data_IF_663207994821
#
_entry.id   IF_663207994821
#
_cell.length_a   1.000
_cell.length_b   1.000
_cell.length_c   1.000
_cell.angle_alpha   90.00
_cell.angle_beta   90.00
_cell.angle_gamma   90.00
#
_symmetry.space_group_name_H-M   'P 1'
#
loop_
_entity.id
_entity.type
_entity.pdbx_description
1 polymer ?
#
# COMPACT_ATOMS: atom_id res chain seq x y z
N UNK A 1 1.44 -2.64 -3.93
CA UNK A 1 0.98 -1.33 -3.85
C UNK A 1 1.45 -0.42 -4.84
N UNK A 2 0.68 0.81 -5.14
CA UNK A 2 1.97 1.58 -5.86
C UNK A 2 3.21 1.83 -5.87
N UNK A 3 4.30 1.46 -6.63
CA UNK A 3 5.58 2.01 -5.86
C UNK A 3 5.78 3.20 -5.03
N UNK A 4 6.46 2.82 -4.16
CA UNK A 4 6.64 4.26 -3.04
C UNK A 4 5.60 4.60 -2.27
N UNK A 5 4.27 3.25 -2.05
CA UNK A 5 3.47 3.70 -1.23
C UNK A 5 3.50 3.09 0.07
N UNK A 6 4.80 2.22 0.38
CA UNK A 6 4.83 1.44 1.66
C UNK A 6 4.61 0.01 1.15
N UNK A 7 4.64 -0.58 0.28
CA UNK A 7 5.29 -1.90 -0.17
C UNK A 7 5.72 -3.05 0.77
N UNK A 8 6.83 -2.55 0.41
CA UNK A 8 8.22 -3.38 1.08
C UNK A 8 8.01 -3.08 2.66
N UNK A 9 7.49 -2.11 3.27
CA UNK A 9 6.68 -1.91 4.41
C UNK A 9 5.89 -2.27 5.12
N UNK A 10 5.44 -2.88 4.08
CA UNK A 10 3.87 -3.72 4.73
C UNK A 10 4.03 -5.14 5.04
N UNK A 11 4.95 -5.36 3.33
CA UNK A 11 5.48 -6.88 3.71
C UNK A 11 6.28 -7.02 4.91
N UNK A 12 7.02 -6.29 5.42
CA UNK A 12 8.13 -6.27 6.62
C UNK A 12 7.46 -6.04 7.68
N UNK A 13 6.32 -5.75 8.55
CA UNK A 13 5.69 -5.60 9.79
C UNK A 13 6.34 -6.76 10.82
N UNK A 14 7.05 -5.70 11.44
CA UNK A 14 7.67 -6.68 12.43
C UNK A 14 7.10 -7.95 13.06
N UNK A 15 7.30 -8.48 13.64
CA UNK A 15 6.88 -9.61 13.92
C UNK A 15 6.07 -10.55 12.98
N UNK A 16 6.39 -10.64 11.99
CA UNK A 16 5.31 -11.02 10.75
C UNK A 16 6.55 -11.66 9.65
N UNK A 17 6.32 -12.60 9.11
CA UNK A 17 7.07 -13.24 8.06
C UNK A 17 6.08 -13.20 6.73
N UNK A 18 7.68 -13.13 5.58
CA UNK A 18 7.15 -12.93 4.55
C UNK A 18 7.68 -13.46 3.13
N UNK A 19 6.86 -13.73 2.50
CA UNK A 19 6.85 -14.36 1.34
C UNK A 19 7.69 -13.89 -0.09
N UNK A 20 7.42 -13.23 -0.19
CA UNK A 20 7.95 -11.92 -1.07
C UNK A 20 7.47 -10.52 -1.10
N UNK A 21 8.16 -9.74 -1.95
CA UNK A 21 7.94 -8.08 -1.92
C UNK A 21 7.51 -7.43 -3.00
N UNK A 22 7.31 -8.21 -3.88
CA UNK A 22 6.92 -7.41 -5.41
C UNK A 22 5.55 -7.98 -6.25
N UNK A 23 6.28 -9.51 -6.62
CA UNK A 23 5.40 -10.18 -7.23
C UNK A 23 5.23 -11.37 -6.72
N UNK A 24 3.56 -11.77 -6.91
CA UNK A 24 2.69 -12.84 -6.83
C UNK A 24 1.86 -13.08 -7.62
N UNK A 25 1.96 -14.55 -7.94
CA UNK A 25 1.36 -15.49 -8.96
C UNK A 25 0.30 -16.23 -7.98
N UNK A 26 -0.96 -16.09 -8.62
CA UNK A 26 -2.19 -17.07 -7.42
C UNK A 26 -2.75 -17.87 -8.99
N UNK A 27 -3.25 -19.13 -7.84
CA UNK A 27 -4.07 -19.77 -8.87
C UNK A 27 -4.92 -20.15 -7.92
N UNK A 28 -5.93 -21.26 -8.18
CA UNK A 28 -6.77 -21.95 -7.67
C UNK A 28 -6.83 -23.05 -7.13
N UNK A 29 -6.95 -23.65 -6.33
CA UNK A 29 -6.01 -24.96 -5.45
C UNK A 29 -7.76 -25.98 -5.84
N UNK A 30 -7.81 -27.32 -5.70
CA UNK A 30 -8.46 -28.42 -5.74
C UNK A 30 -10.03 -28.28 -4.60
N UNK A 31 -9.61 -27.74 -3.64
CA UNK A 31 -10.11 -27.08 -2.40
C UNK A 31 -11.19 -26.25 -2.67
N UNK A 32 -10.53 -25.10 -3.84
CA UNK A 32 -11.19 -23.87 -4.56
C UNK A 32 -10.69 -22.24 -3.26
N UNK A 33 -9.89 -22.71 -3.21
CA UNK A 33 -8.58 -21.51 -2.26
C UNK A 33 -8.03 -20.47 -3.63
N UNK A 34 -7.90 -19.58 -3.16
CA UNK A 34 -6.84 -18.47 -3.75
C UNK A 34 -5.01 -19.16 -3.30
N UNK A 35 -4.28 -19.55 -3.76
CA UNK A 35 -2.72 -19.96 -3.90
C UNK A 35 -1.57 -19.08 -4.22
N UNK A 36 -1.12 -17.80 -3.16
CA UNK A 36 -0.25 -17.24 -3.54
C UNK A 36 0.61 -18.20 -3.87
N UNK A 37 2.01 -17.73 -5.02
CA UNK A 37 3.36 -17.97 -4.47
C UNK A 37 4.35 -16.85 -5.14
N UNK A 38 5.41 -16.31 -4.50
CA UNK A 38 6.33 -15.71 -5.05
C UNK A 38 7.24 -16.89 -6.05
N UNK A 39 7.45 -15.86 -6.97
CA UNK A 39 8.33 -16.27 -8.06
C UNK A 39 9.63 -15.84 -8.22
N UNK A 40 9.91 -14.88 -7.72
CA UNK A 40 10.96 -14.26 -7.15
C UNK A 40 12.33 -14.79 -6.41
N UNK A 41 13.18 -14.86 -6.76
CA UNK A 41 14.71 -15.64 -5.42
C UNK A 41 15.03 -14.46 -4.36
N UNK A 42 14.56 -12.99 -4.68
CA UNK A 42 15.74 -12.03 -3.86
C UNK A 42 14.01 -10.85 -3.94
N UNK A 43 14.94 -9.57 -3.11
CA UNK A 43 14.49 -8.14 -3.25
C UNK A 43 14.98 -7.39 -4.42
N UNK A 44 14.62 -6.67 -4.69
CA UNK A 44 15.32 -5.59 -5.34
C UNK A 44 14.46 -4.32 -4.96
N UNK A 45 15.07 -3.60 -3.87
CA UNK A 45 14.33 -3.11 -2.77
C UNK A 45 14.77 -1.50 -3.47
N UNK A 46 13.97 -0.27 -3.39
CA UNK A 46 14.52 1.58 -3.25
C UNK A 46 14.91 1.20 -1.46
N UNK A 47 16.04 1.67 -1.34
CA UNK A 47 16.95 1.94 -0.31
C UNK A 47 17.28 3.14 0.46
N UNK A 48 16.50 4.06 -0.32
CA UNK A 48 16.61 5.70 -0.18
C UNK A 48 15.23 5.32 1.59
N UNK A 49 15.75 5.89 2.45
CA UNK A 49 15.30 6.10 3.65
C UNK A 49 15.04 5.01 4.31
N UNK A 50 15.92 3.71 4.21
CA UNK A 50 15.99 2.49 5.28
C UNK A 50 17.03 2.87 5.94
N UNK A 51 15.91 2.61 7.22
CA UNK A 51 16.72 3.31 8.66
C UNK A 51 16.82 2.81 9.67
N UNK A 52 17.43 2.44 10.60
CA UNK A 52 17.45 1.80 11.62
C UNK A 52 16.06 2.42 12.75
N UNK A 53 15.33 3.49 12.69
CA UNK A 53 14.46 3.55 13.20
C UNK A 53 12.72 2.69 12.08
N UNK A 54 13.36 3.27 10.89
CA UNK A 54 11.31 2.36 10.21
C UNK A 54 11.85 1.35 9.82
N UNK A 55 12.65 0.57 9.22
CA UNK A 55 12.33 -0.13 8.82
C UNK A 55 14.34 -1.65 9.31
N UNK A 56 13.61 -1.40 11.25
CA UNK A 56 15.10 -2.07 11.30
C UNK A 56 15.51 -3.55 10.75
N UNK A 57 14.81 -4.07 10.35
CA UNK A 57 15.21 -5.63 9.70
C UNK A 57 15.79 -5.66 8.18
N UNK A 58 15.25 -4.42 7.32
CA UNK A 58 16.11 -4.31 6.19
C UNK A 58 17.58 -3.88 6.58
N UNK A 59 17.60 -2.54 7.36
CA UNK A 59 18.48 -2.35 7.74
C UNK A 59 19.63 -2.59 8.26
N UNK A 60 19.41 -3.98 9.54
CA UNK A 60 20.76 -4.93 9.72
C UNK A 60 20.47 -5.84 8.72
N UNK A 61 19.57 -6.32 7.71
CA UNK A 61 20.32 -7.12 6.93
C UNK A 61 21.14 -6.63 5.90
N UNK A 62 20.92 -5.47 5.53
CA UNK A 62 22.44 -4.39 4.56
C UNK A 62 23.01 -4.07 5.66
N UNK A 63 23.87 -4.13 6.61
CA UNK A 63 24.53 -3.10 7.51
C UNK A 63 25.49 -4.51 8.25
N UNK A 64 25.07 -5.67 8.15
CA UNK A 64 26.05 -7.18 8.08
C UNK A 64 26.74 -8.00 6.89
N UNK A 65 27.52 -8.29 7.24
CA UNK A 65 28.20 -9.15 6.21
C UNK A 65 27.36 -10.74 5.17
N UNK A 66 27.13 -10.20 4.07
CA UNK A 66 26.28 -11.64 3.87
C UNK A 66 26.67 -10.82 2.24
N UNK A 67 25.68 -12.20 1.33
CA UNK A 67 26.06 -11.67 -0.06
C UNK A 67 24.70 -10.89 -0.39
N UNK A 68 25.68 -9.57 -1.12
CA UNK A 68 24.61 -7.93 -1.60
C UNK A 68 25.13 -7.48 -2.52
N UNK A 69 23.88 -6.94 -3.16
CA UNK A 69 24.41 -5.84 -4.91
C UNK A 69 24.35 -4.31 -4.45
N UNK A 70 24.56 -3.57 -4.33
CA UNK A 70 24.49 -2.36 -3.87
C UNK A 70 23.78 -1.53 -5.37
N UNK A 71 23.26 -0.80 -5.93
CA UNK A 71 23.03 0.25 -7.22
C UNK A 71 22.87 1.71 -7.06
N UNK A 72 24.15 2.46 -7.63
CA UNK A 72 24.08 3.82 -7.55
C UNK A 72 23.72 4.40 -6.02
N UNK A 73 24.57 3.58 -5.24
CA UNK A 73 24.77 4.44 -3.60
C UNK A 73 26.44 4.68 -3.70
N UNK A 74 26.78 5.72 -2.90
CA UNK A 74 28.06 5.91 -2.22
C UNK A 74 28.48 4.99 -1.48
N UNK A 75 30.44 5.07 -2.13
CA UNK A 75 30.64 3.98 -1.62
C UNK A 75 31.79 4.74 -1.42
N UNK A 76 32.66 4.58 0.23
CA UNK A 76 33.68 5.02 0.61
C UNK A 76 34.43 3.81 1.10
N UNK A 77 35.92 3.61 1.56
CA UNK A 77 36.77 2.74 1.68
C UNK A 77 35.69 1.47 1.30
N UNK A 78 34.89 0.65 0.78
CA UNK A 78 34.23 -0.15 0.70
C UNK A 78 33.15 -0.43 1.35
N UNK A 79 33.16 0.66 2.14
CA UNK A 79 31.29 0.68 2.95
C UNK A 79 30.26 1.82 2.14
N UNK A 80 28.92 1.29 1.71
CA UNK A 80 27.98 1.88 1.10
C UNK A 80 27.41 2.83 1.97
N UNK A 81 26.76 3.67 1.62
CA UNK A 81 25.80 4.97 1.85
C UNK A 81 25.05 5.40 0.97
N UNK A 82 23.50 5.46 1.94
CA UNK A 82 22.48 5.75 1.15
C UNK A 82 21.52 6.90 1.28
N UNK A 83 20.58 7.94 1.38
CA UNK A 83 20.23 8.95 1.52
C UNK A 83 19.51 8.19 2.44
N UNK A 84 18.73 8.66 3.86
CA UNK A 84 18.71 8.76 5.21
C UNK A 84 18.98 7.07 5.90
N UNK A 85 19.92 7.12 5.19
CA UNK A 85 20.49 5.66 6.26
C UNK A 85 20.34 5.95 7.87
N UNK A 86 20.31 7.18 7.96
CA UNK A 86 20.44 7.57 9.48
C UNK A 86 22.17 7.65 10.31
N UNK A 87 23.06 7.90 9.05
CA UNK A 87 24.23 7.55 9.71
C UNK A 87 24.78 9.27 8.33
N UNK A 88 25.41 9.91 8.88
CA UNK A 88 26.38 10.87 8.08
C UNK A 88 26.91 10.44 7.00
N UNK A 89 27.19 10.88 6.12
CA UNK A 89 27.71 10.59 4.56
C UNK A 89 28.98 10.92 5.07
N UNK A 90 30.17 10.81 4.17
CA UNK A 90 30.95 11.02 4.33
C UNK A 90 31.10 12.23 3.25
N UNK A 91 32.01 12.82 3.40
CA UNK A 91 32.21 14.15 2.67
C UNK A 91 32.95 13.87 0.91
N UNK A 92 33.33 12.63 0.92
CA UNK A 92 33.99 12.47 -0.38
C UNK A 92 33.55 10.95 -0.70
N UNK A 93 34.09 10.42 -2.38
CA UNK A 93 33.67 9.08 -2.25
C UNK A 93 33.81 8.49 -3.82
N UNK A 94 32.94 7.43 -4.28
CA UNK A 94 32.54 7.10 -5.77
C UNK A 94 31.27 7.10 -5.38
N UNK A 95 30.58 7.32 -6.79
CA UNK A 95 29.01 7.00 -6.63
C UNK A 95 29.08 7.25 -8.33
N UNK A 96 27.41 6.81 -8.64
CA UNK A 96 26.91 6.82 -9.92
C UNK A 96 27.42 7.79 -10.84
N UNK A 97 27.93 8.87 -10.26
CA UNK A 97 28.66 10.08 -11.36
C UNK A 97 30.47 9.99 -11.29
N UNK A 98 30.97 9.06 -10.74
CA UNK A 98 32.15 8.41 -10.53
C UNK A 98 32.93 8.95 -9.46
N UNK A 99 33.98 9.81 -9.34
CA UNK A 99 34.16 10.46 -8.10
C UNK A 99 33.30 11.88 -7.50
N UNK A 100 33.09 11.31 -6.13
CA UNK A 100 32.05 12.25 -6.00
C UNK A 100 32.31 13.11 -4.23
N UNK A 101 32.13 14.39 -4.04
CA UNK A 101 32.06 14.70 -2.92
C UNK A 101 31.23 16.08 -2.88
N UNK A 102 30.78 16.88 -1.80
CA UNK A 102 29.79 17.09 -0.88
C UNK A 102 29.97 18.47 -1.77
N UNK A 103 28.44 18.90 -2.71
CA UNK A 103 28.42 19.83 -3.25
C UNK A 103 28.64 20.01 -4.84
N UNK A 104 29.27 18.15 -5.20
CA UNK A 104 29.66 18.40 -6.39
C UNK A 104 28.19 18.25 -7.32
N UNK A 105 28.39 19.16 -8.61
CA UNK A 105 27.12 19.47 -9.73
C UNK A 105 27.47 18.92 -10.81
N UNK A 106 26.67 18.94 -11.86
CA UNK A 106 26.55 18.12 -12.79
C UNK A 106 26.45 19.50 -14.17
N UNK A 107 26.56 19.33 -15.30
CA UNK A 107 27.44 19.99 -16.35
C UNK A 107 26.22 21.31 -16.44
N UNK A 108 24.83 21.42 -15.85
CA UNK A 108 23.68 22.39 -15.67
C UNK A 108 23.69 22.91 -14.01
N UNK A 109 24.97 22.41 -13.37
CA UNK A 109 24.85 23.44 -12.32
C UNK A 109 23.75 22.81 -10.84
N UNK A 110 23.22 21.60 -11.33
CA UNK A 110 22.34 20.60 -10.34
C UNK A 110 22.99 20.06 -9.61
N UNK A 111 22.90 19.76 -8.02
CA UNK A 111 23.38 19.25 -6.98
C UNK A 111 23.58 17.90 -7.40
N UNK A 112 24.60 16.56 -7.31
CA UNK A 112 24.34 15.25 -7.72
C UNK A 112 24.44 14.87 -6.25
N UNK A 113 23.32 14.07 -6.10
CA UNK A 113 23.40 13.85 -4.46
C UNK A 113 24.05 12.55 -4.54
N UNK A 114 24.57 12.32 -3.23
CA UNK A 114 25.56 11.47 -2.95
C UNK A 114 25.15 9.77 -3.07
N UNK A 115 23.92 9.56 -3.07
CA UNK A 115 23.55 7.88 -3.70
C UNK A 115 22.09 8.85 -4.47
N UNK A 116 21.67 8.15 -5.66
CA UNK A 116 20.67 8.14 -6.17
C UNK A 116 19.06 8.41 -5.58
N UNK A 117 18.16 8.92 -6.22
CA UNK A 117 16.61 8.93 -5.48
C UNK A 117 16.43 7.46 -5.50
N UNK A 118 16.65 6.71 -6.45
CA UNK A 118 16.15 5.18 -6.84
C UNK A 118 17.44 4.34 -6.60
N UNK A 119 18.21 4.82 -5.72
CA UNK A 119 19.32 3.47 -5.42
C UNK A 119 18.42 2.47 -4.86
N UNK A 120 19.12 1.29 -5.13
CA UNK A 120 18.73 -0.60 -5.05
C UNK A 120 19.89 -0.93 -4.15
N UNK A 121 19.02 -1.90 -3.51
CA UNK A 121 19.91 -3.01 -2.79
C UNK A 121 19.36 -4.31 -3.77
N UNK A 122 20.23 -5.35 -3.76
CA UNK A 122 19.49 -6.39 -4.18
C UNK A 122 20.17 -8.01 -3.24
N UNK A 123 19.36 -8.68 -2.83
CA UNK A 123 19.09 -10.12 -2.06
C UNK A 123 18.77 -11.28 -1.70
N UNK A 124 19.35 -11.96 -1.66
CA UNK A 124 17.98 -13.30 -1.53
C UNK A 124 17.05 -13.13 -0.33
N UNK A 125 15.76 -13.29 -0.39
CA UNK A 125 14.79 -13.28 0.44
C UNK A 125 15.29 -14.00 1.88
N UNK A 126 15.74 -15.13 1.30
CA UNK A 126 16.65 -16.29 2.28
C UNK A 126 17.43 -15.69 3.43
N UNK A 127 17.87 -14.23 2.81
CA UNK A 127 19.28 -13.52 3.97
C UNK A 127 18.02 -13.30 4.97
N UNK A 128 17.00 -12.66 4.85
CA UNK A 128 16.60 -11.95 6.00
C UNK A 128 15.64 -12.65 7.25
N UNK A 129 15.71 -12.62 8.03
CA UNK A 129 15.82 -13.32 9.27
C UNK A 129 14.38 -13.21 9.47
N UNK A 130 13.06 -13.03 8.85
CA UNK A 130 11.81 -12.82 8.81
C UNK A 130 11.09 -13.77 7.46
N UNK A 131 12.31 -14.24 6.69
CA UNK A 131 11.61 -15.23 5.72
C UNK A 131 10.55 -16.11 6.31
N UNK A 132 9.72 -16.55 4.99
CA UNK A 132 8.48 -17.20 5.77
C UNK A 132 8.91 -18.10 5.09
N UNK A 133 9.19 -19.35 5.80
CA UNK A 133 9.46 -20.91 5.77
C UNK A 133 9.04 -21.25 4.74
N UNK A 134 7.95 -21.22 3.92
CA UNK A 134 6.97 -21.30 3.11
C UNK A 134 7.48 -20.61 1.66
N UNK A 135 7.73 -19.88 1.73
CA UNK A 135 8.26 -18.97 0.62
C UNK A 135 9.05 -19.53 -0.68
N UNK A 136 9.67 -20.57 -0.57
CA UNK A 136 9.66 -21.35 -1.82
C UNK A 136 8.67 -22.39 -1.75
N UNK A 137 7.90 -22.63 -1.07
CA UNK A 137 6.91 -23.86 -1.01
C UNK A 137 6.05 -23.74 -2.50
N UNK A 138 6.31 -24.70 -3.11
CA UNK A 138 5.61 -24.59 -4.90
C UNK A 138 4.06 -24.91 -4.65
N UNK A 139 3.62 -25.38 -3.79
CA UNK A 139 2.24 -25.59 -3.57
C UNK A 139 1.63 -23.95 -3.09
N UNK A 140 2.28 -22.99 -2.55
CA UNK A 140 2.32 -21.83 -2.54
C UNK A 140 1.39 -21.56 -1.01
N UNK A 141 1.34 -20.20 -0.65
CA UNK A 141 0.15 -20.00 0.75
C UNK A 141 -1.31 -19.52 0.32
N UNK A 142 -2.33 -20.36 1.10
CA UNK A 142 -3.60 -19.79 1.06
C UNK A 142 -3.78 -17.99 0.76
N UNK A 143 -4.12 -17.75 0.25
CA UNK A 143 -4.48 -16.35 0.32
C UNK A 143 -5.87 -15.99 0.88
N UNK A 144 -5.98 -15.30 2.67
CA UNK A 144 -7.04 -15.40 3.27
C UNK A 144 -7.77 -13.68 2.94
N UNK A 145 -6.55 -13.28 2.64
CA UNK A 145 -6.51 -11.29 2.35
C UNK A 145 -6.02 -10.61 1.46
N UNK A 146 -6.53 -9.60 0.24
CA UNK A 146 -5.99 -8.87 -0.50
C UNK A 146 -5.96 -7.69 -0.29
N UNK A 147 -4.84 -6.56 -0.02
CA UNK A 147 -4.64 -5.25 -0.30
C UNK A 147 -4.39 -4.50 -1.06
N UNK A 148 -5.66 -3.35 -1.35
CA UNK A 148 -5.28 -2.59 -2.07
C UNK A 148 -4.97 -0.98 -1.56
N UNK A 149 -4.07 -0.25 -1.68
CA UNK A 149 -3.29 0.77 -1.30
C UNK A 149 -2.33 2.00 -2.14
N UNK A 150 -3.23 3.10 -1.89
CA UNK A 150 -2.16 4.27 -2.52
C UNK A 150 -2.23 5.15 -2.15
N UNK A 151 -1.36 6.25 -2.28
CA UNK A 151 -1.46 7.63 -1.57
C UNK A 151 -2.33 8.60 -1.39
N UNK A 152 -3.38 8.35 -0.88
CA UNK A 152 -4.34 9.64 -0.57
C UNK A 152 -4.60 10.86 0.49
N UNK A 153 -4.33 11.60 0.47
CA UNK A 153 -4.20 12.54 1.45
C UNK A 153 -5.43 13.41 2.34
N UNK A 154 -6.60 12.89 1.60
CA UNK A 154 -7.77 13.42 1.92
C UNK A 154 -9.02 12.77 1.48
N UNK A 155 -9.01 11.59 0.83
CA UNK A 155 -10.55 10.92 0.97
C UNK A 155 -10.54 9.91 1.58
N UNK A 156 -9.70 8.59 1.41
CA UNK A 156 -9.61 7.14 1.72
C UNK A 156 -9.47 6.98 3.45
N UNK A 157 -10.28 6.13 4.23
CA UNK A 157 -9.98 5.89 5.48
C UNK A 157 -8.44 4.79 5.37
N UNK A 158 -8.52 4.51 6.74
CA UNK A 158 -7.31 4.01 6.93
C UNK A 158 -7.10 2.36 6.69
N UNK A 159 -8.14 1.57 6.87
CA UNK A 159 -8.54 0.48 5.68
C UNK A 159 -10.03 0.11 6.21
N UNK A 160 -10.58 -0.49 5.16
CA UNK A 160 -11.85 -0.66 4.76
C UNK A 160 -11.96 -1.76 4.09
N UNK A 161 -13.10 -2.66 4.80
CA UNK A 161 -13.08 -3.74 3.66
C UNK A 161 -13.98 -3.85 2.60
N UNK A 162 -14.11 -4.54 1.69
CA UNK A 162 -14.87 -4.33 0.54
C UNK A 162 -16.45 -5.57 0.94
N UNK A 163 -17.62 -4.77 0.42
CA UNK A 163 -18.71 -5.98 0.86
C UNK A 163 -19.02 -7.23 0.06
N UNK A 164 -17.77 -7.60 -1.14
CA UNK A 164 -17.99 -8.37 -1.84
C UNK A 164 -16.37 -8.78 -2.52
N UNK A 165 -16.33 -9.16 -3.15
CA UNK A 165 -15.29 -9.74 -4.35
C UNK A 165 -15.42 -8.70 -5.13
N UNK A 166 -16.43 -8.46 -5.96
CA UNK A 166 -16.20 -8.07 -7.06
C UNK A 166 -16.10 -6.02 -6.28
N UNK A 167 -16.64 -5.78 -5.04
CA UNK A 167 -16.78 -4.41 -4.65
C UNK A 167 -15.50 -4.56 -4.84
N UNK A 168 -14.08 -5.49 -3.70
CA UNK A 168 -12.81 -5.42 -4.02
C UNK A 168 -11.80 -5.16 -4.83
N UNK A 169 -12.30 -5.85 -5.79
CA UNK A 169 -12.03 -5.19 -7.66
C UNK A 169 -12.30 -3.60 -7.62
N UNK A 170 -13.56 -3.45 -7.63
CA UNK A 170 -14.13 -1.77 -8.08
C UNK A 170 -12.83 -1.08 -6.98
N UNK A 171 -12.95 -1.17 -5.81
CA UNK A 171 -12.17 -1.02 -5.06
C UNK A 171 -10.25 -0.44 -5.17
N UNK A 172 -9.92 -1.41 -5.87
CA UNK A 172 -8.47 -2.19 -6.48
C UNK A 172 -8.32 -1.31 -7.52
N UNK A 173 -9.44 -1.29 -8.47
CA UNK A 173 -9.39 -0.26 -9.75
C UNK A 173 -9.35 1.06 -9.74
N UNK A 174 -10.26 1.54 -8.46
CA UNK A 174 -10.29 3.11 -8.51
C UNK A 174 -9.08 3.66 -7.29
N UNK A 175 -7.97 2.96 -7.13
CA UNK A 175 -7.02 3.32 -6.21
C UNK A 175 -6.20 4.76 -7.04
N UNK A 176 -6.44 5.72 -6.34
CA UNK A 176 -5.62 7.40 -6.76
C UNK A 176 -4.09 7.07 -6.20
N UNK A 177 -2.64 7.91 -6.73
CA UNK A 177 -1.64 7.87 -5.96
C UNK A 177 -1.27 9.11 -6.15
N UNK A 178 -0.89 9.49 -5.03
CA UNK A 178 -0.18 11.63 -5.58
C UNK A 178 1.08 11.04 -5.68
N UNK A 179 1.69 11.93 -7.15
CA UNK A 179 2.88 11.85 -7.35
C UNK A 179 4.22 12.12 -6.00
N UNK A 180 4.56 11.53 -5.89
CA UNK A 180 5.92 11.73 -4.77
C UNK A 180 7.20 12.69 -5.28
N UNK A 181 7.77 13.37 -4.44
CA UNK A 181 8.99 13.75 -4.47
C UNK A 181 9.99 13.05 -5.49
N UNK A 182 9.98 11.33 -5.31
CA UNK A 182 11.11 10.86 -6.22
C UNK A 182 10.61 11.17 -7.61
N UNK A 183 9.33 11.30 -8.32
CA UNK A 183 9.11 10.98 -9.48
C UNK A 183 9.07 12.39 -10.35
N UNK A 184 10.05 12.19 -11.32
CA UNK A 184 10.32 13.04 -12.32
C UNK A 184 9.09 14.67 -12.53
N UNK A 185 7.92 14.52 -12.04
CA UNK A 185 6.67 15.39 -11.87
C UNK A 185 6.38 16.24 -11.35
N UNK A 186 5.66 17.63 -11.06
CA UNK A 186 5.12 17.58 -9.91
C UNK A 186 3.97 17.48 -8.98
N UNK A 187 5.25 17.88 -7.66
CA UNK A 187 4.56 16.97 -6.14
C UNK A 187 3.27 17.44 -6.38
N UNK A 188 2.72 15.92 -5.48
CA UNK A 188 0.76 16.23 -5.07
C UNK A 188 -0.47 15.68 -6.39
N UNK A 189 0.31 15.46 -7.62
CA UNK A 189 -0.47 15.35 -8.73
C UNK A 189 -1.62 13.96 -8.71
N UNK A 190 -2.45 13.83 -8.38
CA UNK A 190 -2.89 12.79 -8.24
C UNK A 190 -3.12 12.09 -9.39
N UNK A 191 -2.69 10.35 -9.64
CA UNK A 191 -2.97 9.54 -10.77
C UNK A 191 -3.57 8.89 -10.64
N UNK A 192 -4.64 8.00 -11.18
CA UNK A 192 -5.19 6.47 -11.10
C UNK A 192 -3.80 5.56 -11.49
N UNK A 193 -4.27 5.15 -10.51
CA UNK A 193 -3.08 3.42 -10.56
C UNK A 193 -4.27 2.47 -10.63
N UNK A 194 -5.20 2.04 -11.12
CA UNK A 194 -5.68 0.91 -11.23
C UNK A 194 -4.71 -0.74 -10.87
N UNK A 195 -5.16 -1.09 -9.52
CA UNK A 195 -4.59 -2.55 -9.23
C UNK A 195 -3.08 -2.76 -8.89
N UNK A 196 -2.31 -0.92 -8.60
CA UNK A 196 -1.34 -0.90 -8.84
C UNK A 196 -0.15 -1.69 -10.14
N UNK A 197 -1.29 -1.86 -11.10
CA UNK A 197 -0.30 -3.15 -11.99
C UNK A 197 -0.55 -2.25 -13.51
N UNK A 198 -1.28 -0.93 -13.89
CA UNK A 198 -0.84 -0.49 -14.91
C UNK A 198 0.12 -0.41 -15.77
N UNK A 199 1.32 -0.55 -15.30
CA UNK A 199 2.88 -0.24 -16.08
C UNK A 199 2.89 -1.35 -16.58
N UNK A 200 2.35 -2.31 -16.22
CA UNK A 200 2.46 -4.05 -16.79
C UNK A 200 1.62 -4.87 -17.20
N UNK A 201 0.46 -3.60 -17.39
CA UNK A 201 -0.38 -4.73 -18.21
C UNK A 201 -0.44 -5.21 -18.76
N UNK A 202 -0.57 -6.34 -19.53
CA UNK A 202 -0.36 -6.72 -21.50
C UNK A 202 -1.75 -6.82 -21.70
N UNK A 203 -3.12 -6.60 -21.32
CA UNK A 203 -4.68 -6.46 -21.83
C UNK A 203 -5.14 -5.36 -21.70
N UNK A 204 -6.10 -4.77 -21.99
CA UNK A 204 -7.04 -3.54 -21.55
C UNK A 204 -7.56 -4.26 -20.49
N UNK A 205 -7.63 -2.30 -19.71
CA UNK A 205 -7.75 -2.67 -18.29
C UNK A 205 -8.94 -3.16 -18.41
N UNK A 206 -10.39 -3.04 -18.92
CA UNK A 206 -11.64 -3.96 -18.77
C UNK A 206 -11.24 -5.58 -18.58
N UNK A 207 -10.70 -5.66 -19.85
CA UNK A 207 -9.99 -7.45 -19.54
C UNK A 207 -9.56 -7.90 -18.40
N UNK A 208 -8.78 -6.90 -18.54
CA UNK A 208 -8.11 -7.25 -16.69
C UNK A 208 -8.71 -7.13 -15.73
N UNK A 209 -9.88 -6.67 -15.25
CA UNK A 209 -10.85 -6.22 -14.08
C UNK A 209 -11.61 -7.55 -14.63
N UNK A 210 -12.64 -7.68 -15.84
CA UNK A 210 -13.24 -9.09 -15.62
C UNK A 210 -12.35 -10.24 -15.92
N UNK A 211 -11.35 -10.69 -15.60
CA UNK A 211 -10.55 -11.54 -15.36
C UNK A 211 -10.31 -11.78 -14.14
N UNK A 212 -10.31 -10.59 -12.47
CA UNK A 212 -10.25 -10.47 -11.80
C UNK A 212 -11.35 -11.01 -11.02
N UNK A 213 -12.81 -10.29 -11.65
CA UNK A 213 -14.63 -10.77 -11.47
C UNK A 213 -14.32 -12.15 -11.37
N UNK A 214 -13.76 -13.14 -13.00
CA UNK A 214 -13.85 -14.19 -13.38
C UNK A 214 -13.53 -15.02 -12.24
N UNK A 215 -12.42 -15.04 -11.83
CA UNK A 215 -11.52 -15.46 -10.77
C UNK A 215 -11.89 -15.82 -9.60
N UNK A 216 -12.57 -14.86 -8.83
CA UNK A 216 -13.18 -14.64 -7.42
C UNK A 216 -14.76 -15.59 -7.43
N UNK A 217 -15.15 -15.51 -8.43
CA UNK A 217 -16.16 -16.17 -8.88
C UNK A 217 -16.10 -18.00 -8.59
N UNK A 218 -15.06 -18.33 -9.08
CA UNK A 218 -14.32 -20.01 -9.19
C UNK A 218 -13.92 -20.23 -7.56
N UNK A 219 -13.29 -19.19 -6.73
CA UNK A 219 -13.20 -19.87 -5.34
C UNK A 219 -14.57 -20.10 -4.79
N UNK A 220 -14.70 -21.22 -4.02
CA UNK A 220 -15.36 -21.36 -2.81
C UNK A 220 -14.68 -20.52 -1.72
N UNK A 221 -13.60 -20.01 -1.65
CA UNK A 221 -13.05 -19.69 -0.49
C UNK A 221 -12.71 -18.47 -0.58
N UNK A 222 -13.32 -17.08 -1.22
CA UNK A 222 -13.01 -16.09 -1.61
C UNK A 222 -12.29 -15.02 -0.56
N UNK A 223 -10.67 -15.29 -0.57
CA UNK A 223 -10.28 -13.85 0.12
C UNK A 223 -11.06 -12.41 0.58
N UNK A 224 -10.88 -12.01 1.45
CA UNK A 224 -11.13 -10.63 1.65
C UNK A 224 -10.75 -9.45 0.51
N UNK A 225 -11.37 -8.49 0.78
CA UNK A 225 -10.50 -7.39 0.31
C UNK A 225 -10.32 -6.13 1.14
N UNK A 226 -9.02 -5.76 1.12
CA UNK A 226 -9.31 -4.21 1.97
C UNK A 226 -8.79 -3.37 1.06
N UNK A 227 -8.94 -2.07 1.61
CA UNK A 227 -8.62 -0.59 1.17
C UNK A 227 -7.88 -0.19 1.67
N UNK A 228 -6.38 0.11 1.77
CA UNK A 228 -5.87 1.28 3.03
C UNK A 228 -5.23 2.10 2.13
N UNK A 229 -5.71 3.06 3.52
CA UNK A 229 -4.58 4.55 2.59
C UNK A 229 -4.08 5.07 4.36
N UNK A 230 -2.18 4.79 4.29
CA UNK A 230 -1.70 5.33 5.38
C UNK A 230 -1.41 7.36 5.41
N UNK A 231 -1.94 7.70 4.13
CA UNK A 231 -1.30 8.81 3.99
C UNK A 231 -1.82 10.10 4.31
N UNK A 232 -3.33 9.44 4.58
CA UNK A 232 -4.47 10.65 5.23
C UNK A 232 -3.31 12.02 6.13
N UNK A 233 -3.78 12.99 6.08
CA UNK A 233 -3.81 13.96 6.60
C UNK A 233 -4.95 15.03 7.11
N UNK A 234 -4.72 15.72 8.08
CA UNK A 234 -5.34 16.51 8.82
C UNK A 234 -4.42 18.27 9.09
N UNK A 235 -5.03 19.38 8.91
CA UNK A 235 -4.38 20.54 9.41
C UNK A 235 -3.16 20.32 8.54
N UNK A 236 -2.79 19.63 7.52
CA UNK A 236 -1.26 19.35 6.55
C UNK A 236 -0.56 18.59 7.62
N UNK A 237 -0.85 17.61 8.81
CA UNK A 237 0.24 16.44 9.55
C UNK A 237 -0.99 15.41 9.09
N UNK A 238 0.30 14.27 9.01
CA UNK A 238 -0.27 13.03 8.20
C UNK A 238 -1.35 12.39 9.94
N UNK A 239 -2.19 11.55 9.53
CA UNK A 239 -2.90 11.13 10.85
C UNK A 239 -2.47 10.15 11.56
N UNK A 240 -1.70 9.22 10.92
CA UNK A 240 -1.01 7.76 11.25
C UNK A 240 0.40 8.38 11.94
N UNK A 241 0.97 7.43 12.46
CA UNK A 241 2.17 7.34 12.95
C UNK A 241 2.58 6.02 11.76
N UNK A 242 4.16 6.24 11.64
CA UNK A 242 4.52 4.95 10.19
C UNK A 242 4.37 3.80 10.70
N UNK A 243 4.27 3.42 12.31
CA UNK A 243 4.15 2.13 12.64
C UNK A 243 2.39 1.55 12.59
N UNK A 244 1.92 2.45 13.00
CA UNK A 244 -0.23 2.52 12.83
C UNK A 244 -0.24 1.44 11.74
N UNK A 245 0.31 1.32 10.37
CA UNK A 245 -0.28 0.21 9.47
C UNK A 245 -0.69 -1.03 10.15
N UNK A 246 0.59 -1.52 11.09
CA UNK A 246 0.39 -3.23 11.92
C UNK A 246 -1.37 -3.12 12.55
N UNK A 247 -1.40 -2.30 13.00
CA UNK A 247 -2.82 -1.97 13.70
C UNK A 247 -4.35 -2.51 12.73
N UNK A 248 -4.09 -1.80 11.27
CA UNK A 248 -4.55 -1.95 10.46
C UNK A 248 -4.83 -3.22 9.50
N UNK A 249 -3.86 -3.76 9.49
CA UNK A 249 -3.11 -5.56 9.20
C UNK A 249 -3.79 -6.63 10.00
N UNK A 250 -3.60 -6.23 11.44
CA UNK A 250 -4.40 -7.33 12.62
C UNK A 250 -5.85 -6.93 12.41
N UNK A 251 -6.32 -5.54 12.49
CA UNK A 251 -7.37 -5.82 12.57
C UNK A 251 -8.41 -6.35 10.81
N UNK A 252 -7.88 -6.43 9.73
CA UNK A 252 -7.79 -7.13 9.00
C UNK A 252 -7.62 -8.51 8.96
N UNK A 253 -6.73 -8.93 9.63
CA UNK A 253 -6.71 -10.53 10.00
C UNK A 253 -7.75 -11.07 10.93
N UNK A 254 -8.74 -10.33 11.61
CA UNK A 254 -9.09 -10.27 12.98
C UNK A 254 -10.36 -10.55 11.87
N UNK A 255 -11.30 -9.67 11.28
CA UNK A 255 -12.27 -9.88 10.32
C UNK A 255 -12.07 -10.78 9.15
N UNK A 256 -10.41 -11.15 8.58
CA UNK A 256 -10.67 -12.89 8.20
C UNK A 256 -11.35 -14.32 8.92
N UNK A 257 -10.40 -13.96 10.11
CA UNK A 257 -10.75 -15.16 11.54
C UNK A 257 -11.94 -15.15 12.13
N UNK A 258 -12.88 -14.16 11.61
CA UNK A 258 -14.46 -13.85 12.40
C UNK A 258 -14.33 -13.18 13.84
N UNK A 259 -13.40 -12.83 13.85
CA UNK A 259 -12.86 -12.01 15.40
C UNK A 259 -13.61 -10.66 15.65
N UNK A 260 -13.28 -10.19 14.96
CA UNK A 260 -14.35 -8.96 15.09
C UNK A 260 -15.31 -8.59 13.52
N UNK A 261 -16.27 -7.40 14.65
CA UNK A 261 -17.34 -7.08 13.54
C UNK A 261 -17.01 -5.74 12.83
N UNK A 262 -17.91 -5.44 11.73
CA UNK A 262 -17.38 -4.26 11.32
C UNK A 262 -18.90 -2.83 11.24
N UNK A 263 -18.25 -2.02 10.73
CA UNK A 263 -19.44 -0.94 10.46
C UNK A 263 -20.16 -0.72 8.89
N UNK A 264 -21.41 -1.64 8.61
CA UNK A 264 -21.62 -0.94 7.48
C UNK A 264 -21.47 0.14 6.56
N UNK A 265 -20.83 0.45 5.98
CA UNK A 265 -21.28 1.64 5.01
C UNK A 265 -20.86 2.56 3.68
N UNK A 266 -21.15 3.10 2.80
CA UNK A 266 -21.54 2.96 1.54
C UNK A 266 -19.78 2.58 0.99
N UNK A 267 -18.85 3.07 1.27
CA UNK A 267 -17.53 2.56 0.84
C UNK A 267 -17.24 1.15 1.47
N UNK A 268 -17.56 0.59 2.24
CA UNK A 268 -17.23 -1.05 2.34
C UNK A 268 -17.39 -0.93 4.29
N UNK A 269 -16.68 -1.85 4.72
CA UNK A 269 -16.74 -1.99 6.26
C UNK A 269 -15.71 -1.36 7.40
N UNK A 270 -15.96 -0.38 7.46
CA UNK A 270 -15.23 0.10 8.54
C UNK A 270 -14.97 -0.28 10.23
N UNK A 271 -14.14 -0.83 10.83
CA UNK A 271 -13.54 -1.23 12.26
C UNK A 271 -14.40 -0.50 13.26
N UNK A 272 -14.49 -0.76 14.04
CA UNK A 272 -15.57 -0.24 15.24
C UNK A 272 -14.32 0.55 15.85
N UNK A 273 -14.66 1.60 16.92
CA UNK A 273 -13.38 2.39 17.36
C UNK A 273 -13.03 1.75 18.72
N UNK A 274 -14.06 0.93 19.35
CA UNK A 274 -13.22 0.02 20.16
C UNK A 274 -12.35 -1.20 20.15
N UNK A 275 -12.45 -1.86 19.12
CA UNK A 275 -11.45 -2.68 18.22
C UNK A 275 -10.03 -2.06 17.94
N UNK A 276 -10.26 -1.04 17.37
CA UNK A 276 -8.89 -0.25 17.00
C UNK A 276 -8.03 0.23 18.87
N UNK A 277 -9.10 0.86 19.35
CA UNK A 277 -8.49 1.06 20.74
C UNK A 277 -8.08 0.02 21.61
N UNK A 278 -8.40 -1.42 21.53
CA UNK A 278 -7.84 -2.56 22.14
C UNK A 278 -6.63 -3.12 21.35
N UNK A 279 -6.45 -2.68 20.19
CA UNK A 279 -5.44 -3.30 19.46
C UNK A 279 -4.44 -1.89 19.84
N UNK A 280 -4.66 -0.97 19.57
CA UNK A 280 -3.39 0.24 19.77
C UNK A 280 -2.75 -0.05 21.26
N UNK A 281 -3.24 -0.22 22.34
CA UNK A 281 -3.36 -0.52 23.56
C UNK A 281 -2.62 -1.75 23.71
N UNK A 282 -2.88 -3.15 23.25
CA UNK A 282 -2.17 -3.88 23.13
C UNK A 282 -1.11 -4.26 22.69
N UNK A 283 -0.90 -3.34 21.45
CA UNK A 283 0.29 -3.32 20.86
C UNK A 283 1.47 -2.38 20.67
N UNK A 284 1.04 -1.15 21.10
CA UNK A 284 1.82 -0.19 21.20
C UNK A 284 1.56 0.57 22.46
N UNK A 285 1.13 0.19 23.24
CA UNK A 285 0.65 0.42 24.83
C UNK A 285 0.34 2.32 24.72
N UNK A 286 -0.02 2.42 23.83
CA UNK A 286 -0.86 4.06 23.25
C UNK A 286 -2.27 3.45 23.32
N UNK A 287 -2.85 5.09 24.03
CA UNK A 287 -4.37 5.29 23.53
C UNK A 287 -4.99 5.52 22.65
N UNK A 288 -5.87 5.14 21.83
CA UNK A 288 -6.01 5.15 20.38
C UNK A 288 -7.56 6.49 20.70
N UNK A 289 -7.19 7.51 20.61
CA UNK A 289 -8.11 8.11 20.76
C UNK A 289 -9.89 8.61 20.32
N UNK A 290 -11.29 8.75 20.30
CA UNK A 290 -11.96 9.32 19.65
C UNK A 290 -12.41 10.38 18.77
N UNK A 291 -10.93 11.12 19.07
CA UNK A 291 -10.57 11.55 18.31
C UNK A 291 -10.16 11.71 16.83
N UNK A 292 -8.90 10.99 16.98
CA UNK A 292 -7.99 10.39 15.59
C UNK A 292 -9.07 9.63 15.11
N UNK A 293 -10.17 8.58 15.69
CA UNK A 293 -11.22 7.81 14.83
C UNK A 293 -11.76 8.83 14.24
N UNK A 294 -12.53 9.50 14.72
CA UNK A 294 -13.54 10.75 13.99
C UNK A 294 -12.36 11.35 12.73
N UNK A 295 -11.54 11.50 13.19
CA UNK A 295 -10.75 11.89 11.95
C UNK A 295 -10.10 11.16 10.72
N UNK A 296 -10.06 10.16 11.17
CA UNK A 296 -9.46 9.02 10.49
C UNK A 296 -10.35 8.38 9.60
N UNK A 297 -11.91 7.77 10.34
CA UNK A 297 -12.70 6.80 10.02
C UNK A 297 -13.77 7.99 9.27
N UNK A 298 -14.34 9.15 9.56
CA UNK A 298 -15.22 9.48 8.92
C UNK A 298 -15.63 9.43 7.05
N UNK A 299 -16.62 9.79 6.83
CA UNK A 299 -16.83 9.05 5.46
C UNK A 299 -16.83 10.20 4.86
N UNK A 300 -16.27 10.98 3.68
CA UNK A 300 -15.97 11.98 3.60
C UNK A 300 -16.64 12.11 2.04
N UNK A 301 -18.13 12.51 2.48
CA UNK A 301 -19.38 12.31 1.87
C UNK A 301 -18.65 13.10 -0.21
N UNK A 302 -18.32 14.39 0.24
CA UNK A 302 -17.95 15.47 -0.82
C UNK A 302 -16.55 14.99 -1.28
N UNK A 303 -15.46 14.28 -0.78
CA UNK A 303 -14.28 13.85 -1.14
C UNK A 303 -14.78 12.44 -2.04
N UNK A 304 -15.12 11.37 -1.82
CA UNK A 304 -16.09 10.48 -2.68
C UNK A 304 -16.73 10.64 -3.72
N UNK A 305 -17.34 11.70 -3.84
CA UNK A 305 -18.21 11.61 -4.79
C UNK A 305 -17.37 12.40 -5.58
N UNK A 306 -16.52 13.37 -5.55
CA UNK A 306 -15.18 13.99 -5.90
C UNK A 306 -15.04 13.06 -7.08
N UNK A 307 -14.29 12.10 -6.43
CA UNK A 307 -13.02 10.66 -6.51
C UNK A 307 -14.45 9.97 -7.84
N UNK A 308 -15.58 9.80 -7.33
CA UNK A 308 -16.31 8.88 -8.49
C UNK A 308 -16.61 9.53 -9.71
N UNK A 309 -16.79 11.13 -9.70
CA UNK A 309 -16.67 11.91 -10.81
C UNK A 309 -15.35 11.37 -11.73
N UNK A 310 -14.45 12.07 -11.36
CA UNK A 310 -13.05 11.34 -11.75
C UNK A 310 -12.75 10.36 -12.14
N UNK A 311 -13.44 9.34 -11.49
CA UNK A 311 -13.32 7.80 -12.29
C UNK A 311 -14.01 7.38 -12.87
N UNK A 312 -15.52 8.04 -12.97
CA UNK A 312 -16.32 8.13 -14.08
C UNK A 312 -15.44 8.45 -15.71
N UNK A 313 -15.03 9.69 -15.45
CA UNK A 313 -14.28 10.58 -16.76
C UNK A 313 -12.95 9.66 -17.36
N UNK A 314 -12.12 9.04 -16.06
CA UNK A 314 -11.13 7.80 -16.43
C UNK A 314 -11.21 7.28 -16.93
N UNK A 315 -12.77 6.39 -16.41
CA UNK A 315 -12.89 4.85 -17.30
C UNK A 315 -13.63 5.01 -18.06
N UNK A 316 -14.58 5.68 -18.79
CA UNK A 316 -15.15 6.00 -19.83
C UNK A 316 -14.76 5.95 -20.93
N UNK A 317 -13.44 6.11 -21.45
CA UNK A 317 -13.47 5.91 -22.80
C UNK A 317 -12.19 4.00 -22.88
N UNK A 318 -12.59 3.87 -21.62
CA UNK A 318 -11.80 2.25 -21.36
C UNK A 318 -12.54 1.10 -21.84
N UNK A 319 -11.88 0.33 -23.02
CA UNK A 319 -13.22 -0.26 -23.71
C UNK A 319 -13.09 -1.58 -23.00
N UNK A 320 -14.38 -2.27 -23.23
CA UNK A 320 -14.94 -3.90 -22.43
C UNK A 320 -14.86 -3.66 -21.51
N UNK A 321 -14.67 -2.67 -20.11
CA UNK A 321 -15.19 -2.73 -18.90
C UNK A 321 -16.15 -3.17 -18.57
N UNK A 322 -16.15 -3.72 -17.36
CA UNK A 322 -17.24 -4.96 -17.37
C UNK A 322 -18.27 -4.08 -16.34
N UNK A 323 -19.45 -4.91 -16.66
CA UNK A 323 -20.54 -4.15 -16.01
C UNK A 323 -20.67 -4.00 -14.56
N UNK A 324 -20.11 -5.11 -13.92
CA UNK A 324 -20.41 -4.84 -12.59
C UNK A 324 -19.38 -3.77 -11.69
N UNK A 325 -18.71 -3.34 -12.57
CA UNK A 325 -17.70 -2.35 -11.80
C UNK A 325 -18.35 -0.71 -12.28
N UNK A 326 -19.17 -0.83 -13.47
CA UNK A 326 -20.37 0.60 -13.14
C UNK A 326 -21.56 0.48 -12.42
N UNK A 327 -21.96 -0.64 -12.05
CA UNK A 327 -23.30 -0.72 -11.23
C UNK A 327 -22.65 -0.59 -9.50
N UNK A 328 -21.67 -0.76 -9.05
CA UNK A 328 -21.01 -0.71 -8.24
C UNK A 328 -20.75 1.05 -8.19
N UNK A 329 -20.34 1.45 -8.91
CA UNK A 329 -19.68 2.87 -9.21
C UNK A 329 -20.59 3.83 -8.90
N UNK A 330 -22.01 3.72 -9.69
CA UNK A 330 -23.53 3.96 -9.20
C UNK A 330 -24.46 3.91 -8.30
N UNK A 331 -23.98 2.73 -7.60
CA UNK A 331 -24.93 2.26 -6.14
C UNK A 331 -24.03 3.22 -5.24
N UNK A 332 -22.64 3.07 -5.33
CA UNK A 332 -22.35 3.80 -4.30
C UNK A 332 -22.31 5.33 -4.63
N UNK A 333 -22.27 6.12 -5.55
CA UNK A 333 -22.96 7.46 -5.83
C UNK A 333 -23.97 8.08 -5.53
N UNK A 334 -25.05 6.93 -5.65
CA UNK A 334 -26.57 7.12 -5.06
C UNK A 334 -26.31 7.25 -3.83
N UNK A 335 -25.56 6.05 -3.01
CA UNK A 335 -26.04 6.20 -1.63
C UNK A 335 -25.45 7.17 -1.06
N UNK A 336 -24.18 7.74 -1.46
CA UNK A 336 -23.63 8.84 -0.96
C UNK A 336 -24.48 10.34 -0.97
N UNK A 337 -24.72 10.44 -2.09
CA UNK A 337 -25.99 12.10 -3.18
C UNK A 337 -26.83 11.57 -2.01
N UNK A 338 -27.80 10.82 -1.85
CA UNK A 338 -28.94 10.63 -0.65
C UNK A 338 -28.68 11.18 0.58
N UNK A 339 -27.15 10.39 1.16
CA UNK A 339 -26.65 10.97 2.50
C UNK A 339 -26.42 12.23 2.83
N UNK A 340 -25.87 12.79 1.90
CA UNK A 340 -25.65 14.32 1.62
C UNK A 340 -26.63 15.11 1.36
N UNK A 341 -27.44 14.89 0.55
CA UNK A 341 -28.95 15.34 0.54
C UNK A 341 -29.92 15.29 1.76
N UNK A 342 -29.67 14.01 2.39
CA UNK A 342 -30.34 14.11 3.82
C UNK A 342 -29.81 14.88 4.92
N UNK A 343 -28.38 14.65 4.87
CA UNK A 343 -27.63 15.18 6.63
C UNK A 343 -27.29 16.66 6.20
N UNK A 344 -27.03 17.30 4.81
CA UNK A 344 -26.47 18.23 4.34
C UNK A 344 -24.79 18.74 4.90
N UNK A 345 -24.41 17.56 5.28
CA UNK A 345 -22.73 17.70 5.86
C UNK A 345 -21.81 17.10 4.74
N UNK A 346 -20.57 17.55 5.09
CA UNK A 346 -19.47 16.74 3.99
C UNK A 346 -19.21 15.65 4.38
N UNK A 347 -19.50 15.26 5.55
CA UNK A 347 -18.80 14.27 6.31
C UNK A 347 -19.65 13.51 7.62
N UNK A 348 -19.56 12.35 7.26
CA UNK A 348 -20.24 11.86 7.92
C UNK A 348 -18.97 10.62 9.59
N UNK A 349 -19.21 10.65 10.84
CA UNK A 349 -18.59 10.10 11.61
C UNK A 349 -18.88 8.45 11.46
N UNK A 350 -18.47 7.27 12.04
CA UNK A 350 -18.49 6.29 11.85
C UNK A 350 -19.72 6.16 12.56
N UNK A 351 -20.18 6.38 13.83
CA UNK A 351 -21.36 6.66 14.55
C UNK A 351 -22.41 6.33 14.28
N UNK A 352 -22.35 7.31 12.51
CA UNK A 352 -24.12 7.47 12.14
C UNK A 352 -24.45 6.28 10.95
N UNK A 353 -23.75 5.19 10.88
CA UNK A 353 -24.17 3.88 9.98
C UNK A 353 -24.19 3.25 11.32
N UNK A 354 -24.21 3.12 12.71
CA UNK A 354 -24.69 2.13 13.45
C UNK A 354 -26.46 1.93 13.77
#
# INVERSE_FOLDING_TARGET
CRGGCGETSSAMIAGQTMGGDDVAYIRIDEEGNARAVNIESGIFGIIKDVNPGDDPLIYNALITPRELIFSNVLIEDGVPYWQGMGRDPPGNGVNFSGDWWKGKTDDSGKEILFAHSNARYTMRISELENADPKAHDPEGVVVQGVFYGGRDSDTNVPVCEAMSWEHGVYLGATIESETTSATLGQEGVRSSSPMANMDFMVVPLGTYLANHIRFGRKLRNCPKVFATNYFLKHEGAYTNGIPDKKIWVLWAEGRVHGEYDAIKTPIGFLPKYRDLNELFMKVFDREYTLEDYHIQFSVRLDKYLEKIARMEEIFKPEPRMPKEFWEILSQQKADLEVLKAETGKAALAPEYFL
#
